data_IF_083267407482
#
_entry.id   IF_083267407482
#
_cell.length_a   1.000
_cell.length_b   1.000
_cell.length_c   1.000
_cell.angle_alpha   90.00
_cell.angle_beta   90.00
_cell.angle_gamma   90.00
#
_symmetry.space_group_name_H-M   'P 1'
#
loop_
_entity.id
_entity.type
_entity.pdbx_description
1 polymer ?
#
# COMPACT_ATOMS: atom_id res chain seq x y z
N UNK A 1 35.80 -0.18 -15.56
CA UNK A 1 34.99 -1.05 -14.38
C UNK A 1 34.28 -0.32 -14.11
N UNK A 2 32.98 -0.06 -14.50
CA UNK A 2 31.44 0.45 -14.00
C UNK A 2 31.55 -0.29 -13.57
N UNK A 3 31.12 1.07 -12.13
CA UNK A 3 30.66 0.96 -10.53
C UNK A 3 29.40 0.44 -10.92
N UNK A 4 29.07 -0.81 -10.77
CA UNK A 4 27.69 -1.50 -10.48
C UNK A 4 26.54 -0.60 -9.64
N UNK A 5 25.89 -0.34 -10.45
CA UNK A 5 24.81 0.76 -9.97
C UNK A 5 24.01 0.13 -8.74
N UNK A 6 23.79 0.66 -7.55
CA UNK A 6 23.40 -0.14 -6.83
C UNK A 6 22.03 -0.79 -6.52
N UNK A 7 21.97 -1.56 -6.29
CA UNK A 7 20.18 -2.42 -7.30
C UNK A 7 19.07 -1.86 -5.94
N UNK A 8 17.81 -1.38 -7.33
CA UNK A 8 17.03 -0.73 -6.69
C UNK A 8 16.30 -0.76 -5.19
N UNK A 9 15.87 -0.04 -4.03
CA UNK A 9 15.88 -0.68 -3.30
C UNK A 9 14.40 -0.13 -2.68
N UNK A 10 13.12 -0.67 -2.06
CA UNK A 10 11.92 -0.36 -2.02
C UNK A 10 11.29 -0.69 -0.57
N UNK A 11 10.77 0.24 -0.21
CA UNK A 11 10.13 -0.03 1.49
C UNK A 11 8.74 0.17 1.32
N UNK A 12 8.35 -1.53 1.47
CA UNK A 12 6.96 -2.35 1.28
C UNK A 12 6.22 -1.45 2.88
N UNK A 13 5.56 -0.85 3.01
CA UNK A 13 4.54 -0.61 4.30
C UNK A 13 3.90 -1.85 4.40
N UNK A 14 2.98 -2.34 5.33
CA UNK A 14 2.47 -3.56 5.82
C UNK A 14 2.64 -5.33 5.06
N UNK A 15 3.92 -5.63 5.35
CA UNK A 15 4.41 -6.49 4.02
C UNK A 15 4.74 -7.73 4.63
N UNK A 16 3.95 -7.87 5.90
CA UNK A 16 3.62 -9.35 6.99
C UNK A 16 3.02 -9.96 6.75
N UNK A 17 1.88 -9.70 5.42
CA UNK A 17 0.99 -10.38 5.35
C UNK A 17 0.16 -10.14 4.32
N UNK A 18 -0.99 -11.20 3.23
CA UNK A 18 -1.54 -10.63 2.00
C UNK A 18 -0.93 -9.99 1.02
N UNK A 19 -1.28 -8.56 0.68
CA UNK A 19 -1.14 -8.25 -0.91
C UNK A 19 0.56 -7.62 -0.73
N UNK A 20 0.31 -7.19 0.82
CA UNK A 20 2.26 -6.54 1.21
C UNK A 20 3.15 -7.80 0.96
N UNK A 21 2.85 -8.96 1.32
CA UNK A 21 3.78 -9.98 1.16
C UNK A 21 3.77 -10.16 -0.47
N UNK A 22 2.62 -10.59 -1.12
CA UNK A 22 3.01 -10.82 -2.61
C UNK A 22 3.94 -10.11 -3.10
N UNK A 23 3.79 -8.27 -2.92
CA UNK A 23 4.67 -6.83 -3.43
C UNK A 23 5.68 -7.44 -2.82
N UNK A 24 6.26 -7.97 -1.93
CA UNK A 24 7.58 -8.02 -1.56
C UNK A 24 8.27 -9.17 -2.39
N UNK A 25 7.57 -10.05 -2.44
CA UNK A 25 8.04 -11.35 -3.04
C UNK A 25 8.03 -11.12 -4.26
N UNK A 26 7.47 -10.23 -5.20
CA UNK A 26 7.58 -9.71 -6.54
C UNK A 26 8.67 -8.80 -6.89
N UNK A 27 8.93 -7.99 -6.12
CA UNK A 27 10.05 -6.95 -6.39
C UNK A 27 10.73 -7.62 -6.08
N UNK A 28 11.64 -8.36 -4.71
CA UNK A 28 12.61 -9.28 -4.34
C UNK A 28 13.20 -9.89 -5.73
N UNK A 29 12.07 -11.02 -6.23
CA UNK A 29 12.12 -11.40 -7.63
C UNK A 29 12.53 -10.79 -8.90
N UNK A 30 12.28 -9.28 -8.79
CA UNK A 30 12.82 -8.54 -10.00
C UNK A 30 14.17 -7.91 -9.20
N UNK A 31 14.80 -8.82 -8.07
CA UNK A 31 15.90 -8.15 -7.95
C UNK A 31 16.23 -6.59 -6.94
N UNK A 32 15.06 -6.08 -6.40
CA UNK A 32 15.07 -5.20 -5.88
C UNK A 32 15.23 -5.50 -3.95
N UNK A 33 16.16 -5.28 -3.45
CA UNK A 33 16.05 -5.05 -2.20
C UNK A 33 14.82 -4.57 -1.48
N UNK A 34 14.29 -5.15 -0.47
CA UNK A 34 13.13 -4.80 0.03
C UNK A 34 13.22 -4.71 1.82
N UNK A 35 12.61 -3.81 1.66
CA UNK A 35 12.00 -3.17 3.47
C UNK A 35 10.68 -3.83 3.56
N UNK A 36 10.83 -4.86 4.18
CA UNK A 36 9.35 -5.51 4.94
C UNK A 36 9.09 -4.87 6.28
N UNK A 37 8.41 -4.10 5.86
CA UNK A 37 7.76 -3.25 7.18
C UNK A 37 6.77 -4.43 7.86
N UNK A 38 6.46 -4.30 9.16
CA UNK A 38 5.51 -4.55 10.11
C UNK A 38 5.28 -3.88 11.15
N UNK A 39 3.83 -4.01 11.67
CA UNK A 39 3.66 -3.20 12.81
C UNK A 39 4.05 -3.82 14.19
N UNK A 40 3.57 -4.90 14.09
CA UNK A 40 3.38 -6.35 15.33
C UNK A 40 3.60 -7.55 15.33
N UNK A 41 3.46 -7.93 14.02
CA UNK A 41 3.54 -9.47 13.89
C UNK A 41 4.86 -10.01 13.55
N UNK A 42 6.15 -9.56 14.42
CA UNK A 42 7.54 -9.83 13.85
C UNK A 42 7.23 -11.18 13.30
N UNK A 43 7.11 -12.34 14.23
CA UNK A 43 7.83 -13.86 13.30
C UNK A 43 7.35 -13.61 11.93
N UNK A 44 5.48 -12.89 11.17
CA UNK A 44 5.13 -13.16 10.18
C UNK A 44 5.91 -12.68 8.92
N UNK A 45 6.67 -11.17 9.71
CA UNK A 45 7.04 -10.26 9.03
C UNK A 45 8.79 -11.21 8.57
N UNK A 46 9.11 -11.55 9.70
CA UNK A 46 10.55 -12.72 9.84
C UNK A 46 10.26 -14.25 8.44
N UNK A 47 9.26 -14.61 8.68
CA UNK A 47 8.85 -15.70 7.80
C UNK A 47 8.89 -14.87 5.98
N UNK A 48 8.44 -13.90 6.01
CA UNK A 48 8.23 -13.29 4.42
C UNK A 48 9.91 -12.85 4.19
N UNK A 49 10.27 -12.37 5.30
CA UNK A 49 11.86 -12.31 4.81
C UNK A 49 12.83 -13.62 4.09
N UNK A 50 12.75 -14.21 5.09
CA UNK A 50 13.22 -15.55 4.52
C UNK A 50 12.95 -16.11 3.49
N UNK A 51 11.50 -16.02 2.83
CA UNK A 51 10.81 -16.35 1.70
C UNK A 51 10.92 -15.40 0.25
N UNK A 52 12.03 -14.56 0.66
CA UNK A 52 12.46 -13.20 -0.52
C UNK A 52 13.77 -14.15 -1.25
N UNK A 53 13.59 -14.00 -2.61
CA UNK A 53 14.93 -14.29 -3.28
C UNK A 53 16.30 -13.15 -3.58
N UNK A 54 17.02 -13.61 -3.33
CA UNK A 54 17.80 -12.34 -3.30
C UNK A 54 18.49 -12.18 -1.50
N UNK A 55 19.25 -10.63 -1.43
CA UNK A 55 20.25 -10.36 -0.70
C UNK A 55 19.67 -9.32 -0.32
N UNK A 56 20.41 -8.52 1.02
CA UNK A 56 19.84 -7.03 1.37
C UNK A 56 18.96 -6.55 1.88
N UNK A 57 17.64 -7.50 2.17
CA UNK A 57 16.44 -7.15 2.76
C UNK A 57 16.62 -6.59 4.11
N UNK A 58 15.52 -6.19 4.24
CA UNK A 58 15.83 -5.73 5.69
C UNK A 58 13.77 -5.75 6.31
N UNK A 59 14.00 -6.02 7.72
CA UNK A 59 12.70 -6.18 8.69
C UNK A 59 12.81 -4.13 8.83
N UNK A 60 11.99 -3.85 9.34
CA UNK A 60 11.58 -2.26 9.39
C UNK A 60 10.11 -2.17 10.45
N UNK A 61 10.17 -1.99 11.75
CA UNK A 61 9.07 -1.98 12.49
C UNK A 61 8.84 -0.69 12.61
N UNK A 62 7.06 -0.26 12.70
CA UNK A 62 6.78 0.94 12.92
C UNK A 62 5.38 1.34 12.73
N UNK A 63 4.67 1.69 13.52
CA UNK A 63 2.98 2.07 13.66
C UNK A 63 3.29 3.22 12.73
N UNK A 64 2.46 3.07 11.70
CA UNK A 64 2.23 3.43 10.54
C UNK A 64 0.79 5.14 11.04
N UNK A 65 0.18 4.76 11.98
CA UNK A 65 -0.43 5.77 13.32
C UNK A 65 0.54 6.66 13.96
N UNK A 66 1.66 6.52 14.26
CA UNK A 66 2.46 7.41 14.86
C UNK A 66 3.15 8.63 13.96
N UNK A 67 3.41 9.85 14.11
CA UNK A 67 4.43 10.29 13.33
C UNK A 67 6.15 10.48 13.49
N UNK A 68 6.36 9.91 14.53
CA UNK A 68 7.61 9.61 15.31
C UNK A 68 8.01 8.23 14.56
N UNK A 69 7.40 7.30 14.39
CA UNK A 69 7.45 6.03 14.36
C UNK A 69 7.67 5.97 12.33
N UNK A 70 7.17 6.61 12.09
CA UNK A 70 6.75 6.73 10.35
C UNK A 70 8.28 7.65 9.92
N UNK A 71 9.12 8.92 11.05
CA UNK A 71 10.28 9.52 10.58
C UNK A 71 11.45 8.16 10.80
N UNK A 72 11.44 7.81 11.78
CA UNK A 72 12.17 6.38 12.01
C UNK A 72 12.48 5.16 11.17
N UNK A 73 11.34 5.16 11.28
CA UNK A 73 11.00 4.02 9.67
C UNK A 73 12.05 4.52 8.46
N UNK A 74 11.95 5.19 7.97
CA UNK A 74 11.92 6.08 6.45
C UNK A 74 13.76 6.57 6.97
N UNK A 75 14.47 6.81 8.62
CA UNK A 75 15.84 6.86 8.35
C UNK A 75 16.40 5.60 8.70
N UNK A 76 15.67 4.34 9.20
CA UNK A 76 16.40 3.45 9.12
C UNK A 76 16.16 2.80 7.80
N UNK A 77 15.34 2.79 6.94
CA UNK A 77 15.43 2.44 5.30
C UNK A 77 16.89 3.09 4.41
N UNK A 78 16.66 4.45 4.91
CA UNK A 78 17.43 4.92 4.15
C UNK A 78 19.12 4.92 4.79
N UNK A 79 19.23 4.42 6.58
CA UNK A 79 20.26 4.37 6.54
C UNK A 79 20.85 2.93 5.44
N UNK A 80 19.70 1.83 5.95
CA UNK A 80 19.98 0.38 5.48
C UNK A 80 20.13 -0.02 4.10
N UNK A 81 19.39 0.75 2.97
CA UNK A 81 19.58 0.76 1.91
C UNK A 81 20.50 1.71 1.67
N UNK A 82 21.03 2.51 1.31
CA UNK A 82 21.77 4.50 1.19
C UNK A 82 20.48 4.93 0.35
N UNK A 83 19.43 4.51 -0.09
CA UNK A 83 18.89 5.66 -0.89
C UNK A 83 17.62 4.44 -1.15
N UNK A 84 16.36 4.69 -0.69
CA UNK A 84 14.39 4.18 -1.25
C UNK A 84 14.79 4.58 -2.83
N UNK A 85 14.71 4.10 -3.40
CA UNK A 85 13.77 4.35 -4.81
C UNK A 85 12.47 4.19 -5.34
N UNK A 86 11.63 3.17 -4.76
CA UNK A 86 10.53 2.77 -4.74
C UNK A 86 9.51 3.10 -3.18
N UNK A 87 8.97 3.39 -2.38
CA UNK A 87 7.66 3.40 -1.81
C UNK A 87 6.21 2.87 -1.84
N UNK A 88 6.35 2.20 -1.37
CA UNK A 88 4.69 1.15 -1.28
C UNK A 88 4.03 1.12 -0.05
N UNK A 89 3.39 2.26 -0.49
CA UNK A 89 2.47 2.68 0.62
C UNK A 89 1.01 1.29 0.91
N UNK A 90 1.53 0.21 1.49
CA UNK A 90 0.23 -0.63 1.50
C UNK A 90 -0.47 -1.04 2.89
N UNK A 91 0.45 -0.43 4.21
CA UNK A 91 -0.07 -0.45 5.56
C UNK A 91 -1.62 0.00 5.35
N UNK A 92 -3.14 -1.05 6.31
CA UNK A 92 -4.09 -0.65 6.70
C UNK A 92 -4.41 -0.66 7.55
N UNK A 93 -5.35 -0.18 7.88
CA UNK A 93 -6.76 -1.03 9.45
C UNK A 93 -7.97 -0.55 8.64
N UNK A 94 -8.65 -1.43 9.11
CA UNK A 94 -10.17 -1.44 8.82
C UNK A 94 -10.69 -1.83 9.95
N UNK A 95 -12.34 -1.49 10.47
CA UNK A 95 -12.90 -1.74 11.01
C UNK A 95 -14.17 -1.41 10.62
N UNK A 96 -15.22 -2.45 10.76
CA UNK A 96 -16.65 -2.02 10.95
C UNK A 96 -17.06 -0.95 11.97
N UNK A 97 -17.75 -0.09 11.47
CA UNK A 97 -18.85 1.22 12.30
C UNK A 97 -20.10 1.69 11.95
N UNK A 98 -20.48 0.74 11.15
CA UNK A 98 -22.32 1.43 10.68
C UNK A 98 -22.73 2.68 11.72
N UNK A 99 -22.89 3.15 10.84
CA UNK A 99 -23.56 4.73 11.70
C UNK A 99 -24.39 4.40 12.58
N UNK A 100 -25.42 3.26 12.29
CA UNK A 100 -26.85 3.27 13.16
C UNK A 100 -26.62 1.99 14.34
N UNK A 101 -25.60 1.55 14.15
CA UNK A 101 -25.17 0.55 15.68
C UNK A 101 -24.13 0.32 16.36
N UNK A 102 -23.56 1.29 15.76
CA UNK A 102 -21.67 1.90 16.25
C UNK A 102 -22.04 3.00 17.10
N UNK A 103 -21.61 2.83 18.97
CA UNK A 103 -21.84 3.96 19.87
C UNK A 103 -20.83 5.06 19.35
N UNK A 104 -21.24 6.51 20.06
CA UNK A 104 -20.46 7.34 19.24
C UNK A 104 -19.01 7.41 19.67
N UNK A 105 -18.94 7.28 21.03
CA UNK A 105 -16.99 6.99 21.21
C UNK A 105 -16.39 5.64 20.13
N UNK A 106 -17.02 4.90 19.95
CA UNK A 106 -16.32 3.77 19.13
C UNK A 106 -16.36 3.76 17.78
N UNK A 107 -17.22 4.85 17.29
CA UNK A 107 -17.36 5.63 16.15
C UNK A 107 -16.07 6.57 16.00
N UNK A 108 -15.49 7.43 16.69
CA UNK A 108 -14.73 8.37 16.68
C UNK A 108 -13.14 7.55 17.16
N UNK A 109 -12.94 6.54 17.71
CA UNK A 109 -11.81 5.44 17.97
C UNK A 109 -11.81 4.54 16.58
N UNK A 110 -13.05 4.44 15.73
CA UNK A 110 -12.89 4.50 14.58
C UNK A 110 -11.90 5.16 13.15
N UNK A 111 -12.66 6.72 13.85
CA UNK A 111 -12.28 7.47 12.71
C UNK A 111 -10.86 7.71 13.22
N UNK A 112 -10.58 7.97 13.98
CA UNK A 112 -8.86 8.37 14.40
C UNK A 112 -8.16 7.04 14.04
N UNK A 113 -7.96 5.82 14.45
CA UNK A 113 -7.34 5.16 14.19
C UNK A 113 -7.15 5.01 12.33
N UNK A 114 -8.34 4.88 11.76
CA UNK A 114 -8.27 4.71 10.41
C UNK A 114 -7.63 5.46 9.46
N UNK A 115 -7.84 7.38 9.57
CA UNK A 115 -7.42 8.18 9.38
C UNK A 115 -6.07 8.41 9.60
N UNK A 116 -5.25 7.80 10.80
CA UNK A 116 -4.38 7.86 11.17
C UNK A 116 -3.50 6.74 10.66
N UNK A 117 -4.39 5.47 10.45
CA UNK A 117 -3.35 4.56 9.33
C UNK A 117 -3.25 4.79 7.94
N UNK A 118 -4.66 5.04 7.15
CA UNK A 118 -4.49 5.10 6.12
C UNK A 118 -4.18 6.24 5.19
N UNK A 119 -4.13 7.46 6.25
CA UNK A 119 -4.38 8.53 5.09
C UNK A 119 -2.98 9.31 5.90
N UNK A 120 -3.03 9.84 7.34
CA UNK A 120 -2.07 10.63 8.23
C UNK A 120 -0.76 9.99 7.48
N UNK A 121 -0.57 8.77 8.23
CA UNK A 121 0.79 7.74 7.92
C UNK A 121 1.38 7.69 6.42
N UNK A 122 0.68 7.24 5.39
CA UNK A 122 1.05 7.38 3.87
C UNK A 122 1.36 9.01 3.61
N UNK A 123 0.53 9.97 3.91
CA UNK A 123 1.10 11.25 3.60
C UNK A 123 2.83 11.81 4.74
N UNK A 124 2.43 10.90 5.68
CA UNK A 124 4.08 11.79 6.42
C UNK A 124 5.56 10.87 5.36
N UNK A 125 5.10 9.65 5.38
CA UNK A 125 5.78 8.94 4.81
C UNK A 125 6.25 9.58 2.97
N UNK A 126 5.29 9.72 2.61
CA UNK A 126 5.02 9.98 1.42
C UNK A 126 5.94 11.28 1.47
N UNK A 127 5.80 12.45 1.93
CA UNK A 127 6.61 13.90 2.61
C UNK A 127 7.96 13.62 2.44
N UNK A 128 8.53 12.63 3.38
CA UNK A 128 9.74 12.40 3.98
C UNK A 128 10.30 11.69 2.14
N UNK A 129 9.73 10.87 1.15
CA UNK A 129 10.26 10.20 0.50
C UNK A 129 10.51 11.23 -0.45
N UNK A 130 9.53 11.88 -0.61
CA UNK A 130 9.28 13.13 -1.82
C UNK A 130 10.73 13.50 -1.85
N UNK A 131 11.13 14.37 -0.62
CA UNK A 131 12.37 14.98 -0.79
C UNK A 131 13.01 14.27 -0.59
N UNK A 132 13.48 13.15 -0.33
CA UNK A 132 14.73 12.41 -0.38
C UNK A 132 14.83 11.76 -1.87
N UNK A 133 13.99 11.11 -2.32
CA UNK A 133 14.04 11.32 -3.95
C UNK A 133 14.02 12.18 -4.63
N UNK A 134 13.57 13.75 -4.89
CA UNK A 134 13.88 14.99 -5.67
C UNK A 134 15.51 15.05 -5.52
N UNK A 135 15.88 14.87 -4.04
CA UNK A 135 17.23 15.16 -3.67
C UNK A 135 17.98 14.34 -4.55
N UNK A 136 17.66 12.89 -4.80
CA UNK A 136 18.32 11.82 -5.80
C UNK A 136 18.46 11.74 -7.11
N UNK A 137 17.67 12.61 -7.58
CA UNK A 137 17.19 12.78 -9.35
C UNK A 137 15.89 11.86 -9.26
N UNK A 138 15.00 11.61 -8.62
CA UNK A 138 13.96 11.02 -9.15
C UNK A 138 13.57 9.34 -7.88
N UNK A 139 11.98 8.69 -8.07
CA UNK A 139 11.96 7.95 -7.53
C UNK A 139 10.55 7.59 -8.11
N UNK A 140 9.29 6.62 -7.00
CA UNK A 140 8.58 6.29 -7.40
C UNK A 140 7.67 5.92 -6.37
N UNK A 141 6.26 6.42 -5.80
CA UNK A 141 5.71 6.13 -4.70
C UNK A 141 4.23 5.33 -5.51
N UNK A 142 4.08 4.43 -4.64
CA UNK A 142 2.86 3.61 -5.00
C UNK A 142 2.03 3.56 -3.63
N UNK A 143 0.70 3.96 -3.90
CA UNK A 143 -0.70 3.65 -3.00
C UNK A 143 -1.54 2.80 -3.46
N UNK A 144 -1.64 2.18 -2.18
CA UNK A 144 -2.81 1.35 -2.43
C UNK A 144 -3.98 1.84 -1.86
N UNK A 145 -5.34 1.91 -2.44
CA UNK A 145 -6.33 2.38 -2.21
C UNK A 145 -7.12 1.24 -2.37
N UNK A 146 -8.11 1.53 -2.41
CA UNK A 146 -9.58 0.35 -2.61
C UNK A 146 -10.98 1.09 -3.52
N UNK A 147 -10.95 0.03 -4.35
CA UNK A 147 -12.86 0.46 -4.91
C UNK A 147 -13.84 0.60 -3.88
N UNK A 148 -13.52 0.63 -2.57
CA UNK A 148 -14.08 1.68 -1.83
C UNK A 148 -14.07 2.92 -1.78
N UNK A 149 -13.48 3.77 -2.23
CA UNK A 149 -12.99 5.29 -2.24
C UNK A 149 -13.80 5.62 -3.20
N UNK A 150 -14.44 4.88 -4.35
CA UNK A 150 -15.60 5.32 -5.00
C UNK A 150 -16.71 5.08 -5.19
N UNK A 151 -17.13 4.01 -4.19
CA UNK A 151 -18.54 2.99 -4.15
C UNK A 151 -18.80 3.39 -2.99
N UNK A 152 -17.85 4.47 -1.94
CA UNK A 152 -18.68 4.01 -0.45
C UNK A 152 -18.28 2.96 0.26
N UNK A 153 -18.42 2.70 1.09
CA UNK A 153 -18.05 1.81 2.45
C UNK A 153 -19.13 1.56 3.51
N UNK A 154 -20.46 1.17 3.39
CA UNK A 154 -21.56 1.57 4.53
C UNK A 154 -20.91 1.19 5.82
N UNK A 155 -20.59 -0.04 5.87
CA UNK A 155 -19.95 -0.79 7.10
C UNK A 155 -19.12 -0.17 7.35
N UNK A 156 -18.11 0.46 7.15
CA UNK A 156 -16.92 1.69 7.02
C UNK A 156 -16.50 2.93 6.57
N UNK A 157 -17.49 3.65 7.07
CA UNK A 157 -17.28 4.80 6.09
C UNK A 157 -15.40 5.75 6.30
N UNK A 158 -15.00 5.60 7.41
CA UNK A 158 -13.76 6.03 8.00
C UNK A 158 -12.94 5.28 6.75
N UNK A 159 -13.20 4.04 6.50
CA UNK A 159 -11.89 3.50 5.35
C UNK A 159 -12.72 4.29 4.24
N UNK A 160 -13.53 4.04 3.29
CA UNK A 160 -13.86 4.76 2.38
C UNK A 160 -13.28 6.50 2.36
N UNK A 161 -13.51 6.69 3.33
CA UNK A 161 -12.78 8.19 2.75
C UNK A 161 -11.38 8.20 3.24
N UNK A 162 -11.00 7.33 4.02
CA UNK A 162 -9.20 7.54 4.13
C UNK A 162 -8.56 7.44 2.14
N UNK A 163 -9.52 5.80 1.86
CA UNK A 163 -9.33 5.25 0.10
C UNK A 163 -9.25 6.38 -0.78
N UNK A 164 -10.56 7.40 -0.56
CA UNK A 164 -10.81 8.41 -1.18
C UNK A 164 -9.47 9.58 -1.29
N UNK A 165 -9.17 10.33 0.03
CA UNK A 165 -8.29 11.28 0.53
C UNK A 165 -7.06 10.54 0.16
N UNK A 166 -6.65 9.02 0.17
CA UNK A 166 -5.95 8.91 -0.82
C UNK A 166 -5.33 8.73 -2.34
N UNK A 167 -6.20 8.74 -2.94
CA UNK A 167 -6.35 8.75 -3.96
C UNK A 167 -6.18 10.59 -4.40
N UNK A 168 -7.02 11.44 -3.76
CA UNK A 168 -6.82 12.59 -4.07
C UNK A 168 -5.05 13.31 -3.46
N UNK A 169 -4.40 12.71 -2.47
CA UNK A 169 -3.15 13.12 -2.21
C UNK A 169 -2.40 12.58 -3.12
N UNK A 170 -2.36 11.34 -3.85
CA UNK A 170 -1.73 10.51 -4.76
C UNK A 170 -1.66 11.53 -6.22
N UNK A 171 -2.69 12.00 -6.39
CA UNK A 171 -2.64 12.73 -7.77
C UNK A 171 -2.17 14.33 -7.35
N UNK A 172 -2.59 14.75 -5.97
CA UNK A 172 -1.76 15.53 -5.66
C UNK A 172 -0.42 15.72 -5.44
N UNK A 173 0.11 14.93 -5.31
CA UNK A 173 1.78 14.66 -5.39
C UNK A 173 2.29 14.58 -6.67
N UNK A 174 1.43 13.45 -7.75
CA UNK A 174 1.99 13.25 -8.50
C UNK A 174 1.79 14.62 -9.69
N UNK A 175 1.27 15.31 -9.42
CA UNK A 175 1.51 16.98 -10.04
C UNK A 175 2.34 17.44 -9.27
N UNK A 176 2.32 17.57 -8.46
CA UNK A 176 3.35 18.56 -7.46
C UNK A 176 4.99 18.26 -7.58
N UNK A 177 5.05 16.30 -7.94
CA UNK A 177 6.94 15.85 -7.79
C UNK A 177 7.35 15.55 -9.09
N UNK A 178 6.33 15.41 -10.61
CA UNK A 178 6.61 15.15 -11.97
C UNK A 178 7.93 15.64 -12.19
N UNK A 179 8.26 17.10 -12.27
CA UNK A 179 9.14 18.07 -12.71
C UNK A 179 10.55 17.29 -11.52
N UNK A 180 10.42 16.95 -10.81
CA UNK A 180 11.85 16.29 -10.12
C UNK A 180 12.05 14.82 -10.11
N UNK A 181 11.09 14.47 -11.32
CA UNK A 181 10.81 12.85 -11.48
C UNK A 181 10.74 12.01 -10.72
N UNK A 182 9.79 12.33 -9.68
CA UNK A 182 8.81 11.50 -9.02
C UNK A 182 7.70 11.00 -9.40
N UNK A 183 7.53 9.87 -9.05
CA UNK A 183 6.28 9.52 -9.98
C UNK A 183 5.82 8.62 -8.95
N UNK A 184 4.43 9.41 -9.09
CA UNK A 184 2.95 8.76 -8.19
C UNK A 184 2.14 8.04 -8.59
N UNK A 185 1.44 6.92 -8.34
CA UNK A 185 0.77 5.94 -8.58
C UNK A 185 -0.32 5.61 -7.53
N UNK A 186 -1.34 5.08 -8.26
CA UNK A 186 -2.07 4.75 -6.62
C UNK A 186 -3.09 3.75 -7.65
N UNK A 187 -3.01 2.14 -6.84
CA UNK A 187 -4.07 0.96 -6.97
C UNK A 187 -5.07 0.39 -6.03
N UNK A 188 -5.96 0.68 -7.03
CA UNK A 188 -7.10 0.35 -6.13
C UNK A 188 -7.73 -1.16 -6.36
N UNK A 189 -7.63 -1.66 -5.21
CA UNK A 189 -8.29 -3.56 -5.71
C UNK A 189 -9.43 -3.25 -5.27
N UNK A 190 -10.33 -4.71 -5.66
CA UNK A 190 -11.59 -5.14 -4.71
C UNK A 190 -11.30 -5.99 -3.70
N UNK A 191 -12.36 -6.58 -3.40
CA UNK A 191 -12.40 -7.93 -2.70
C UNK A 191 -11.25 -8.91 -3.23
N UNK A 192 -9.85 -9.21 -2.07
CA UNK A 192 -8.89 -9.72 -2.38
C UNK A 192 -8.71 -10.80 -1.71
N UNK A 193 -7.87 -12.10 -2.04
CA UNK A 193 -8.17 -12.98 -1.17
C UNK A 193 -6.48 -12.62 -0.23
N UNK A 194 -6.61 -12.40 1.21
CA UNK A 194 -6.33 -12.91 1.73
C UNK A 194 -6.50 -12.84 3.18
N UNK A 195 -5.86 -13.89 4.25
CA UNK A 195 -5.96 -13.65 5.67
C UNK A 195 -7.19 -12.98 6.00
N UNK A 196 -6.95 -11.57 6.07
CA UNK A 196 -8.16 -10.39 6.89
C UNK A 196 -9.59 -10.32 5.94
N UNK A 197 -9.37 -11.26 4.58
CA UNK A 197 -10.92 -11.43 3.50
C UNK A 197 -11.03 -12.39 4.27
N UNK A 198 -10.24 -13.45 4.46
CA UNK A 198 -11.12 -14.99 4.62
C UNK A 198 -12.05 -15.23 5.49
N UNK A 199 -12.33 -14.41 7.07
CA UNK A 199 -13.54 -14.52 7.42
C UNK A 199 -15.07 -13.79 6.72
N UNK A 200 -14.63 -13.10 5.89
CA UNK A 200 -15.42 -12.20 5.35
C UNK A 200 -16.38 -13.20 4.29
N UNK A 201 -14.86 -13.84 3.42
CA UNK A 201 -15.46 -14.69 2.29
C UNK A 201 -16.12 -16.27 2.63
N UNK A 202 -15.79 -16.58 3.96
CA UNK A 202 -16.43 -17.59 4.19
C UNK A 202 -17.25 -17.36 4.85
N UNK A 203 -18.20 -16.53 5.81
CA UNK A 203 -19.29 -16.06 6.27
C UNK A 203 -19.96 -16.05 5.13
N UNK A 204 -21.57 -15.72 5.80
CA UNK A 204 -23.19 -15.49 4.81
C UNK A 204 -23.11 -14.56 3.93
N UNK A 205 -21.89 -13.36 4.08
CA UNK A 205 -22.01 -12.60 3.08
C UNK A 205 -20.65 -12.95 1.98
N UNK A 206 -19.90 -14.09 2.12
CA UNK A 206 -19.41 -14.52 1.09
C UNK A 206 -19.73 -14.53 -0.55
N UNK A 207 -21.07 -15.35 -0.56
CA UNK A 207 -21.79 -15.37 -1.86
C UNK A 207 -21.97 -14.39 -2.47
N UNK A 208 -22.05 -13.14 -1.74
CA UNK A 208 -22.94 -12.15 -2.46
C UNK A 208 -21.58 -11.30 -2.93
N UNK A 209 -20.19 -11.41 -1.92
CA UNK A 209 -19.08 -11.20 -2.31
C UNK A 209 -18.54 -11.13 -3.75
N UNK A 210 -18.88 -12.35 -4.03
CA UNK A 210 -18.07 -13.25 -5.36
C UNK A 210 -18.99 -13.34 -6.21
N UNK A 211 -20.25 -12.86 -6.19
CA UNK A 211 -21.17 -12.43 -7.26
C UNK A 211 -20.66 -10.85 -7.78
N UNK A 212 -20.93 -9.99 -7.02
CA UNK A 212 -20.10 -9.16 -7.59
C UNK A 212 -19.19 -8.79 -8.53
N UNK A 213 -18.40 -9.98 -8.74
CA UNK A 213 -17.09 -9.83 -9.50
C UNK A 213 -17.49 -11.01 -10.70
N UNK A 214 -17.44 -10.51 -12.27
CA UNK A 214 -18.08 -10.97 -13.13
C UNK A 214 -17.09 -12.23 -13.53
N UNK A 215 -15.57 -12.24 -12.69
CA UNK A 215 -14.74 -13.42 -13.07
C UNK A 215 -14.89 -14.36 -12.10
N UNK A 216 -16.20 -14.50 -11.69
CA UNK A 216 -16.61 -15.88 -10.52
C UNK A 216 -16.02 -15.75 -9.16
N UNK A 217 -14.89 -15.06 -8.93
CA UNK A 217 -14.23 -15.11 -8.22
C UNK A 217 -13.53 -13.66 -7.57
N UNK A 218 -13.04 -13.32 -6.34
CA UNK A 218 -12.56 -12.16 -5.95
C UNK A 218 -10.94 -12.15 -6.30
N UNK A 219 -9.79 -11.19 -6.55
CA UNK A 219 -8.92 -10.89 -6.98
C UNK A 219 -8.09 -11.47 -5.95
N UNK A 220 -7.24 -12.66 -6.90
CA UNK A 220 -5.75 -12.52 -6.20
C UNK A 220 -4.88 -11.93 -5.75
N UNK A 221 -4.47 -11.86 -4.43
CA UNK A 221 -2.98 -10.85 -3.96
C UNK A 221 -2.02 -10.83 -5.19
N UNK A 222 -1.70 -11.71 -5.26
CA UNK A 222 -0.51 -11.68 -6.89
C UNK A 222 -0.74 -10.90 -8.10
N UNK A 223 -2.56 -11.00 -8.28
CA UNK A 223 -2.44 -9.94 -9.39
C UNK A 223 -2.80 -8.57 -9.28
N UNK A 224 -3.04 -8.20 -7.66
CA UNK A 224 -2.49 -6.68 -7.34
C UNK A 224 -0.91 -6.54 -7.13
N UNK A 225 -0.25 -7.52 -6.85
CA UNK A 225 1.16 -7.30 -6.79
C UNK A 225 1.77 -7.49 -7.67
N UNK A 226 0.98 -7.46 -9.20
CA UNK A 226 1.78 -7.84 -10.65
C UNK A 226 1.88 -6.28 -11.12
N UNK A 227 0.63 -5.69 -10.48
CA UNK A 227 0.18 -4.50 -10.65
C UNK A 227 0.93 -3.34 -10.13
N UNK A 228 1.30 -3.56 -8.98
CA UNK A 228 2.00 -3.00 -8.08
C UNK A 228 3.55 -2.69 -8.70
N UNK A 229 3.90 -4.11 -8.54
CA UNK A 229 5.46 -3.85 -9.49
C UNK A 229 5.54 -3.33 -10.71
N UNK A 230 4.63 -3.32 -11.86
CA UNK A 230 4.53 -2.73 -13.00
C UNK A 230 4.60 -0.86 -12.71
N UNK A 231 4.03 -0.25 -11.72
CA UNK A 231 3.78 0.81 -10.87
C UNK A 231 5.40 1.12 -10.53
N UNK A 232 5.88 0.29 -9.54
CA UNK A 232 6.87 0.49 -9.16
C UNK A 232 8.55 0.70 -9.96
N UNK A 233 8.16 -0.14 -10.88
CA UNK A 233 9.55 -0.45 -11.78
C UNK A 233 9.07 -0.04 -13.39
N UNK A 234 7.87 -0.49 -14.00
CA UNK A 234 8.17 -0.31 -15.47
C UNK A 234 7.53 0.67 -16.28
N UNK A 235 6.10 1.11 -15.32
CA UNK A 235 5.24 1.83 -16.01
C UNK A 235 5.70 3.66 -16.56
N UNK A 236 5.56 3.71 -17.55
CA UNK A 236 5.74 5.07 -17.97
C UNK A 236 5.49 6.39 -17.41
N UNK A 237 6.40 6.98 -17.51
CA UNK A 237 6.18 8.29 -16.45
C UNK A 237 4.56 9.49 -17.17
N UNK A 238 4.40 9.05 -17.91
CA UNK A 238 3.18 9.71 -18.61
C UNK A 238 1.70 9.40 -17.69
N UNK A 239 1.74 7.90 -17.07
CA UNK A 239 1.31 7.38 -16.16
C UNK A 239 0.60 7.82 -15.03
N UNK A 240 1.83 8.62 -14.31
CA UNK A 240 1.86 9.39 -12.94
C UNK A 240 0.53 10.06 -12.79
N UNK A 241 0.05 10.11 -11.75
CA UNK A 241 -1.28 10.06 -11.27
C UNK A 241 -2.36 9.39 -11.61
N UNK A 242 -2.04 8.58 -12.36
CA UNK A 242 -2.84 7.42 -12.46
C UNK A 242 -3.48 6.47 -10.88
N UNK A 243 -4.95 6.37 -11.08
CA UNK A 243 -5.60 5.47 -10.01
C UNK A 243 -5.69 4.10 -11.04
N UNK A 244 -5.28 2.86 -10.90
CA UNK A 244 -5.21 2.02 -11.37
C UNK A 244 -6.07 0.77 -10.67
N UNK A 245 -7.40 0.51 -11.28
CA UNK A 245 -8.50 -0.30 -10.59
C UNK A 245 -7.75 -2.01 -10.72
N UNK A 246 -8.14 -2.61 -10.12
CA UNK A 246 -7.59 -4.56 -10.05
C UNK A 246 -8.66 -4.87 -8.82
N UNK A 247 -9.64 -4.94 -10.41
CA UNK A 247 -11.05 -5.58 -8.90
C UNK A 247 -12.29 -6.70 -9.41
N UNK A 248 -11.53 -6.74 -10.55
CA UNK A 248 -12.44 -7.54 -11.47
C UNK A 248 -13.37 -7.43 -12.03
N UNK A 249 -13.92 -5.82 -12.78
CA UNK A 249 -14.83 -5.32 -12.64
C UNK A 249 -15.89 -5.44 -12.04
N UNK A 250 -15.58 -5.77 -10.80
CA UNK A 250 -16.72 -5.80 -9.17
C UNK A 250 -16.86 -4.37 -8.97
N UNK A 251 -16.71 -2.94 -9.78
CA UNK A 251 -16.98 -1.59 -9.74
C UNK A 251 -16.06 -1.33 -10.79
N UNK A 252 -17.23 -0.32 -11.30
CA UNK A 252 -16.54 0.36 -12.71
C UNK A 252 -16.86 2.10 -12.60
N UNK A 253 -15.74 2.48 -12.73
CA UNK A 253 -15.86 4.27 -12.72
C UNK A 253 -16.50 4.54 -13.87
N UNK A 254 -17.35 5.79 -13.75
CA UNK A 254 -17.40 6.32 -15.30
C UNK A 254 -17.26 7.80 -14.79
#
# INVERSE_FOLDING_TARGET
MTQGANPTACLVTGASRGIGREIALRLAARGVRVGVHFRENRTAAESVLAALPGEGHALLRADMADPGDVERLWAEATARFGRVDVLVNNAAAHREHPPLSTGYRQWLEAWDQIIATNLRGPANVCYLAARAMAASGGGRIVNISSRGAFRGEPEAPAYGASKAGLNSLSQSLAKALAPQGVLVYCVAPGWVETEMAAEFLAGPRGAEIRAQHPLGRVVGAEEVARTVAFCALDAPAAMTGAVIDVNGASYLRT
#
